data_IF_364305192760
#
_entry.id   IF_364305192760
#
_cell.length_a   1.000
_cell.length_b   1.000
_cell.length_c   1.000
_cell.angle_alpha   90.00
_cell.angle_beta   90.00
_cell.angle_gamma   90.00
#
_symmetry.space_group_name_H-M   'P 1'
#
loop_
_entity.id
_entity.type
_entity.pdbx_description
1 polymer ?
#
# COMPACT_ATOMS: atom_id res chain seq x y z
N UNK A 1 2.94 18.67 -5.72
CA UNK A 1 2.76 17.97 -6.41
C UNK A 1 3.33 16.13 -5.54
N UNK A 2 2.42 15.22 -5.40
CA UNK A 2 2.75 14.51 -4.72
C UNK A 2 4.27 13.53 -4.96
N UNK A 3 4.85 13.63 -3.79
CA UNK A 3 6.20 12.90 -4.21
C UNK A 3 6.02 11.49 -3.95
N UNK A 4 5.17 11.32 -3.91
CA UNK A 4 4.48 9.38 -3.63
C UNK A 4 5.29 8.86 -2.25
N UNK A 5 5.82 9.33 -1.67
CA UNK A 5 6.36 8.93 -0.43
C UNK A 5 5.96 9.93 0.95
N UNK A 6 5.74 9.28 1.77
CA UNK A 6 5.53 9.44 3.23
C UNK A 6 5.98 8.68 4.53
N UNK A 7 6.30 9.67 5.30
CA UNK A 7 6.38 8.67 6.76
C UNK A 7 5.13 7.91 7.37
N UNK A 8 5.19 6.64 7.79
CA UNK A 8 3.96 6.37 8.63
C UNK A 8 4.50 4.78 8.34
N UNK A 9 3.08 3.74 8.68
CA UNK A 9 3.16 2.40 8.72
C UNK A 9 3.27 1.61 7.29
N UNK A 10 2.72 2.11 6.02
CA UNK A 10 2.41 1.93 4.87
C UNK A 10 1.34 0.69 5.04
N UNK A 11 0.36 1.36 5.35
CA UNK A 11 -1.14 0.64 5.14
C UNK A 11 -2.21 1.24 4.75
N UNK A 12 -3.15 0.92 4.05
CA UNK A 12 -4.25 0.94 3.33
C UNK A 12 -5.16 1.06 4.89
N UNK A 13 -6.14 1.87 4.94
CA UNK A 13 -6.72 2.10 6.23
C UNK A 13 -7.89 2.55 5.77
N UNK A 14 -9.54 2.30 6.29
CA UNK A 14 -10.63 2.39 6.18
C UNK A 14 -11.55 2.56 7.59
N UNK A 15 -12.94 3.17 7.50
CA UNK A 15 -13.62 3.24 8.13
C UNK A 15 -14.13 1.71 8.59
N UNK A 16 -14.98 1.16 9.61
CA UNK A 16 -15.93 0.23 9.59
C UNK A 16 -16.80 0.37 10.22
N UNK A 17 -18.20 1.29 9.54
CA UNK A 17 -19.18 1.34 10.14
C UNK A 17 -19.80 0.33 11.69
N UNK A 18 -19.73 -0.57 11.81
CA UNK A 18 -20.45 -1.63 12.77
C UNK A 18 -19.76 -1.46 13.70
N UNK A 19 -18.02 -0.97 14.04
CA UNK A 19 -16.99 -1.37 14.79
C UNK A 19 -16.98 -0.01 15.30
N UNK A 20 -17.77 1.14 14.69
CA UNK A 20 -17.61 2.26 14.84
C UNK A 20 -15.34 2.52 15.04
N UNK A 21 -14.86 2.23 13.81
CA UNK A 21 -13.69 1.94 14.21
C UNK A 21 -12.73 2.13 12.96
N UNK A 22 -11.62 2.59 12.90
CA UNK A 22 -10.68 2.18 11.77
C UNK A 22 -9.76 0.76 11.47
N UNK A 23 -10.32 -0.18 10.05
CA UNK A 23 -9.54 -1.23 10.10
C UNK A 23 -8.32 -0.58 9.09
N UNK A 24 -7.39 -1.83 9.35
CA UNK A 24 -6.30 -1.72 8.38
C UNK A 24 -6.97 -2.57 7.37
N UNK A 25 -6.88 -2.24 6.01
CA UNK A 25 -7.82 -2.73 4.66
C UNK A 25 -6.40 -3.88 4.28
N UNK A 26 -4.94 -2.94 3.61
CA UNK A 26 -3.79 -3.94 3.31
C UNK A 26 -2.92 -3.06 3.64
N UNK A 27 -2.00 -4.06 4.59
CA UNK A 27 -0.56 -3.67 4.56
C UNK A 27 0.52 -3.44 3.44
N UNK A 28 1.02 -2.76 2.39
CA UNK A 28 2.19 -2.66 1.76
C UNK A 28 3.30 -3.88 1.72
N UNK A 29 3.31 -3.97 0.85
CA UNK A 29 5.00 -5.56 0.91
C UNK A 29 5.55 -4.54 1.33
N UNK A 30 6.56 -5.34 2.19
CA UNK A 30 7.91 -4.78 2.99
C UNK A 30 7.95 -3.85 3.59
N UNK A 31 6.49 -3.43 3.85
CA UNK A 31 6.02 -2.43 5.33
C UNK A 31 6.34 -2.14 6.48
N UNK A 32 6.37 -1.43 6.85
CA UNK A 32 6.55 -1.28 8.81
C UNK A 32 5.35 -2.31 9.46
N UNK A 33 4.27 -1.53 9.00
CA UNK A 33 2.82 -2.69 9.74
C UNK A 33 3.25 -4.39 9.22
N UNK A 34 3.55 -4.94 7.79
CA UNK A 34 3.53 -5.58 7.35
C UNK A 34 4.53 -6.70 7.99
N UNK A 35 6.27 -6.19 8.64
CA UNK A 35 7.04 -6.85 9.63
C UNK A 35 6.97 -6.67 10.62
N UNK A 36 5.82 -5.89 11.13
CA UNK A 36 5.77 -5.84 13.14
C UNK A 36 4.35 -7.33 13.32
N UNK A 37 3.64 -7.27 11.68
CA UNK A 37 3.19 -8.77 11.95
C UNK A 37 1.81 -8.05 11.62
N UNK A 38 0.91 -6.87 11.17
CA UNK A 38 0.08 -6.13 10.61
C UNK A 38 -0.79 -7.04 9.59
N UNK A 39 -2.09 -7.27 9.81
CA UNK A 39 -2.80 -7.85 8.70
C UNK A 39 -3.95 -7.36 8.26
N UNK A 40 -4.56 -7.56 7.25
CA UNK A 40 -5.82 -7.39 6.56
C UNK A 40 -6.98 -7.51 7.41
N UNK A 41 -7.39 -6.59 7.80
CA UNK A 41 -8.96 -6.93 8.68
C UNK A 41 -8.31 -6.71 10.01
N UNK A 42 -7.10 -6.06 10.33
CA UNK A 42 -7.16 -5.77 12.06
C UNK A 42 -7.85 -4.40 12.64
N UNK A 43 -9.17 -4.46 13.36
CA UNK A 43 -9.75 -3.34 13.86
C UNK A 43 -8.65 -2.54 14.67
N UNK A 44 -8.20 -1.19 14.30
CA UNK A 44 -7.94 -0.62 15.03
C UNK A 44 -8.08 0.00 16.28
N UNK A 45 -7.39 -0.43 17.76
CA UNK A 45 -8.37 0.01 18.95
C UNK A 45 -7.59 0.93 19.49
N UNK A 46 -6.34 1.25 19.74
CA UNK A 46 -5.31 2.17 20.26
C UNK A 46 -4.31 2.61 19.45
N UNK A 47 -3.96 3.99 19.68
CA UNK A 47 -2.47 4.25 18.80
C UNK A 47 -1.65 4.75 20.39
N UNK A 48 -0.49 4.39 20.94
CA UNK A 48 -0.03 4.69 21.64
C UNK A 48 -0.68 5.36 22.99
N UNK A 49 -1.75 3.74 23.53
CA UNK A 49 -2.83 3.84 24.32
C UNK A 49 -3.64 4.76 24.18
N UNK A 50 -3.72 5.66 23.40
CA UNK A 50 -4.99 6.30 23.21
C UNK A 50 -6.12 5.57 22.05
N UNK A 51 -7.15 5.69 22.45
CA UNK A 51 -8.64 5.19 22.28
C UNK A 51 -8.90 5.91 21.13
N UNK A 52 -9.17 4.96 19.91
CA UNK A 52 -9.51 5.77 18.76
C UNK A 52 -10.66 5.33 17.82
N UNK A 53 -11.51 5.24 18.87
CA UNK A 53 -13.16 4.60 18.58
C UNK A 53 -13.75 5.86 17.89
N UNK A 54 -14.79 5.97 16.77
CA UNK A 54 -15.30 7.09 16.32
C UNK A 54 -14.70 7.87 16.07
N UNK A 55 -13.34 7.98 15.66
CA UNK A 55 -12.68 8.51 14.94
C UNK A 55 -12.56 8.44 13.47
N UNK A 56 -12.52 9.80 12.48
CA UNK A 56 -12.46 9.46 11.33
C UNK A 56 -10.87 9.38 10.77
N UNK A 57 -11.45 8.71 9.58
CA UNK A 57 -9.74 7.92 9.25
C UNK A 57 -8.41 9.06 8.86
N UNK A 58 -9.23 10.12 8.43
CA UNK A 58 -7.81 11.25 8.31
C UNK A 58 -7.22 11.22 9.69
N UNK A 59 -8.19 11.33 10.84
CA UNK A 59 -7.82 11.79 12.05
C UNK A 59 -6.74 10.38 12.66
N UNK A 60 -7.21 9.40 12.37
CA UNK A 60 -6.46 7.91 12.97
C UNK A 60 -5.58 7.73 11.42
N UNK A 61 -5.48 8.37 10.28
CA UNK A 61 -4.06 7.91 9.94
C UNK A 61 -3.39 9.03 10.04
N UNK A 62 -3.34 10.05 10.48
CA UNK A 62 -2.43 11.35 10.84
C UNK A 62 -1.92 10.79 12.18
N UNK A 63 -2.51 9.78 12.96
CA UNK A 63 -1.68 9.51 14.34
C UNK A 63 -1.09 8.41 13.91
N UNK A 64 -1.21 7.57 12.62
CA UNK A 64 -0.14 6.33 12.20
C UNK A 64 1.06 6.96 11.35
N UNK A 65 0.79 8.21 10.92
CA UNK A 65 1.98 8.86 10.28
C UNK A 65 3.09 9.55 11.18
N UNK A 66 3.82 10.20 10.87
CA UNK A 66 4.92 10.98 11.64
C UNK A 66 6.55 11.29 11.11
N UNK A 67 7.47 11.38 11.87
CA UNK A 67 8.63 11.31 11.58
C UNK A 67 9.24 9.81 11.57
N UNK A 68 9.64 10.09 10.26
CA UNK A 68 10.79 8.76 10.47
C UNK A 68 11.70 8.42 11.20
N UNK A 69 11.69 6.91 11.63
CA UNK A 69 12.30 6.38 12.88
C UNK A 69 11.86 6.52 14.25
N UNK A 70 10.74 7.10 13.95
CA UNK A 70 9.89 6.98 15.54
C UNK A 70 8.98 6.06 15.44
N UNK A 71 8.63 5.35 16.73
CA UNK A 71 8.09 4.48 17.16
C UNK A 71 7.09 4.51 17.84
N UNK A 72 5.82 3.57 17.72
CA UNK A 72 4.59 4.03 18.68
C UNK A 72 4.57 2.33 18.93
N UNK A 73 3.08 2.33 19.85
CA UNK A 73 2.71 0.94 19.96
C UNK A 73 1.06 0.74 19.22
N UNK A 74 0.83 0.04 18.07
CA UNK A 74 -0.48 -0.18 17.57
C UNK A 74 -1.15 -1.60 18.46
N UNK A 75 -2.51 -1.28 19.42
CA UNK A 75 -3.28 -1.99 19.40
C UNK A 75 -4.45 -2.57 18.31
N UNK A 76 -4.32 -3.18 18.00
CA UNK A 76 -5.76 -4.02 17.24
C UNK A 76 -6.53 -5.15 17.48
N UNK A 77 -7.66 -5.27 17.09
CA UNK A 77 -8.59 -6.36 17.63
C UNK A 77 -8.28 -7.28 15.79
N UNK A 78 -7.77 -8.05 16.00
CA UNK A 78 -8.10 -9.17 14.79
C UNK A 78 -9.22 -10.25 14.62
N UNK A 79 -10.01 -10.12 14.19
CA UNK A 79 -10.94 -11.12 13.79
C UNK A 79 -10.51 -12.92 13.78
N UNK A 80 -11.29 -13.34 14.74
CA UNK A 80 -11.35 -14.94 15.13
C UNK A 80 -9.77 -14.82 16.29
N UNK A 81 -9.73 -14.10 16.71
CA UNK A 81 -8.60 -13.69 17.82
C UNK A 81 -9.22 -13.18 18.98
N UNK A 82 -9.79 -13.80 20.19
CA UNK A 82 -10.33 -13.49 21.43
C UNK A 82 -9.21 -12.33 22.57
N UNK A 83 -8.16 -11.86 22.25
CA UNK A 83 -7.22 -11.18 22.76
C UNK A 83 -6.95 -10.14 21.81
N UNK A 84 -6.97 -8.41 22.52
CA UNK A 84 -6.41 -7.66 21.65
C UNK A 84 -5.12 -8.10 21.39
N UNK A 85 -4.42 -7.60 20.13
CA UNK A 85 -2.88 -7.43 19.73
C UNK A 85 -2.24 -6.64 20.01
N UNK A 86 -1.17 -6.40 20.58
CA UNK A 86 -0.24 -5.27 20.36
C UNK A 86 1.04 -5.40 19.35
N UNK A 87 1.24 -4.14 18.93
CA UNK A 87 2.31 -4.26 17.70
C UNK A 87 2.55 -3.02 18.06
N UNK A 88 5.05 -2.85 18.54
CA UNK A 88 5.37 -1.76 18.68
C UNK A 88 6.00 -2.06 16.65
N UNK A 89 5.59 -0.80 16.27
CA UNK A 89 5.82 -0.32 14.89
C UNK A 89 6.71 0.99 15.18
N UNK A 90 7.82 1.13 14.01
CA UNK A 90 8.56 2.09 13.61
C UNK A 90 7.96 2.73 12.28
N UNK A 91 8.03 4.04 12.08
CA UNK A 91 8.08 4.51 11.23
C UNK A 91 8.74 5.06 9.98
N UNK A 92 8.72 4.14 8.75
CA UNK A 92 10.04 4.46 7.84
C UNK A 92 8.85 5.41 6.67
N UNK A 93 10.20 5.62 5.98
CA UNK A 93 9.78 6.94 4.62
C UNK A 93 8.91 5.91 3.67
N UNK A 94 7.36 5.79 3.41
CA UNK A 94 6.90 4.91 2.99
C UNK A 94 6.60 5.69 1.29
N UNK A 95 7.56 4.55 0.60
CA UNK A 95 7.26 4.74 -0.89
C UNK A 95 6.07 3.98 -1.27
N UNK A 96 5.31 4.66 -1.95
CA UNK A 96 3.45 4.02 -2.58
C UNK A 96 3.84 3.41 -3.70
N UNK A 97 3.62 1.76 -3.87
CA UNK A 97 3.83 1.14 -5.48
C UNK A 97 3.35 2.24 -6.45
N UNK A 98 3.62 2.17 -7.62
CA UNK A 98 2.86 3.04 -8.69
C UNK A 98 2.37 1.74 -9.51
N UNK A 99 2.98 0.37 -9.14
CA UNK A 99 2.99 -0.94 -9.90
C UNK A 99 2.34 -1.74 -8.76
N UNK A 100 1.07 -1.71 -8.05
CA UNK A 100 0.64 -2.54 -6.98
C UNK A 100 0.60 -4.19 -7.32
N UNK A 101 0.33 -4.05 -8.63
CA UNK A 101 0.12 -5.83 -8.72
C UNK A 101 0.19 -6.35 -9.88
N UNK A 102 1.13 -6.92 -10.44
CA UNK A 102 1.35 -7.45 -11.61
C UNK A 102 1.61 -9.12 -11.52
N UNK A 103 0.97 -10.21 -12.62
CA UNK A 103 1.46 -11.54 -12.52
C UNK A 103 0.39 -11.90 -14.43
N UNK A 104 0.89 -13.32 -13.91
CA UNK A 104 0.19 -13.69 -15.25
C UNK A 104 -1.28 -14.75 -14.88
N UNK A 105 -2.17 -14.08 -16.02
CA UNK A 105 -2.92 -14.24 -15.73
C UNK A 105 -3.96 -15.83 -16.39
N UNK A 106 -3.41 -16.01 -17.72
CA UNK A 106 -3.13 -17.20 -18.17
C UNK A 106 -1.86 -17.57 -18.94
N UNK A 107 -1.41 -18.48 -19.44
CA UNK A 107 -0.25 -18.85 -20.21
C UNK A 107 0.18 -17.85 -21.38
N UNK A 108 1.13 -16.99 -21.56
CA UNK A 108 1.10 -15.94 -22.70
C UNK A 108 0.75 -14.63 -22.20
N UNK A 109 -0.16 -14.53 -21.03
CA UNK A 109 -0.98 -13.14 -20.98
C UNK A 109 -0.33 -12.56 -19.60
N UNK A 110 0.46 -11.83 -19.87
CA UNK A 110 0.75 -11.07 -18.60
C UNK A 110 -0.05 -9.67 -17.99
N UNK A 111 -0.34 -9.42 -17.21
CA UNK A 111 -1.52 -7.92 -16.20
C UNK A 111 -0.37 -7.17 -15.35
N UNK A 112 -0.67 -6.39 -15.78
CA UNK A 112 -0.08 -5.18 -14.99
C UNK A 112 -1.11 -4.25 -14.70
N UNK A 113 -0.91 -3.34 -13.25
CA UNK A 113 -1.80 -2.76 -12.49
C UNK A 113 -1.04 -1.71 -12.30
N UNK A 114 -1.27 -0.58 -13.24
CA UNK A 114 -0.76 0.81 -12.87
C UNK A 114 -1.38 1.59 -12.30
N UNK A 115 -1.03 2.31 -10.93
CA UNK A 115 -1.88 2.86 -10.26
C UNK A 115 -1.88 4.28 -10.37
N UNK A 116 -0.85 5.30 -10.78
CA UNK A 116 -0.33 6.25 -10.84
C UNK A 116 1.14 6.41 -11.91
N UNK A 117 1.64 7.34 -11.94
CA UNK A 117 2.72 7.99 -12.64
C UNK A 117 3.43 9.03 -11.81
N UNK A 118 3.79 8.35 -10.59
CA UNK A 118 4.32 9.22 -9.69
C UNK A 118 6.02 9.06 -10.01
N UNK A 119 7.28 9.50 -9.44
CA UNK A 119 8.44 9.09 -9.41
C UNK A 119 8.45 7.84 -8.89
N UNK A 120 9.55 7.33 -9.86
CA UNK A 120 9.99 5.88 -9.97
C UNK A 120 8.76 4.96 -11.00
N UNK A 121 7.81 5.30 -11.06
CA UNK A 121 6.58 4.60 -12.07
C UNK A 121 7.32 3.47 -13.16
N UNK A 122 8.33 4.20 -13.53
CA UNK A 122 8.80 4.16 -15.00
C UNK A 122 9.48 2.13 -14.77
N UNK A 123 9.95 2.80 -13.87
CA UNK A 123 11.26 1.58 -12.98
C UNK A 123 10.26 0.67 -12.61
N UNK A 124 9.26 0.49 -11.94
CA UNK A 124 8.45 -0.50 -11.25
C UNK A 124 7.91 -1.37 -12.58
N UNK A 125 7.41 -0.46 -13.61
CA UNK A 125 6.57 -0.93 -14.82
C UNK A 125 8.12 -1.98 -15.39
N UNK A 126 9.03 -1.56 -15.95
CA UNK A 126 10.36 -1.81 -16.42
C UNK A 126 10.15 -3.25 -16.18
N UNK A 127 10.59 -3.49 -14.57
CA UNK A 127 10.89 -4.46 -13.60
C UNK A 127 9.60 -5.65 -13.75
N UNK A 128 8.79 -5.11 -13.93
CA UNK A 128 7.21 -5.87 -14.28
C UNK A 128 7.14 -6.82 -15.10
N UNK A 129 7.18 -6.00 -16.09
CA UNK A 129 7.69 -6.07 -17.52
C UNK A 129 8.74 -7.24 -17.97
N UNK A 130 10.05 -7.14 -17.38
CA UNK A 130 10.66 -8.50 -17.78
C UNK A 130 10.50 -9.76 -16.71
N UNK A 131 9.64 -9.50 -15.66
CA UNK A 131 9.51 -10.71 -14.63
C UNK A 131 8.16 -11.10 -15.47
N UNK A 132 7.28 -10.62 -16.08
CA UNK A 132 6.24 -11.20 -16.81
C UNK A 132 6.85 -11.99 -17.65
N UNK A 133 7.77 -11.52 -18.89
CA UNK A 133 8.79 -11.83 -20.40
C UNK A 133 9.52 -13.04 -19.61
N UNK A 134 9.76 -13.00 -18.43
CA UNK A 134 10.58 -14.58 -18.22
C UNK A 134 9.90 -15.11 -18.12
N UNK A 135 8.24 -14.92 -17.27
CA UNK A 135 7.33 -15.88 -16.99
C UNK A 135 6.84 -16.73 -18.57
N UNK A 136 7.03 -16.54 -19.49
CA UNK A 136 6.70 -16.48 -20.58
C UNK A 136 5.49 -15.59 -21.48
N UNK A 137 5.41 -14.44 -20.93
CA UNK A 137 4.05 -13.63 -21.27
C UNK A 137 4.56 -12.51 -22.69
N UNK A 138 3.88 -13.15 -23.71
CA UNK A 138 4.30 -12.46 -25.27
C UNK A 138 2.90 -11.37 -25.22
N UNK A 139 1.88 -11.14 -24.72
CA UNK A 139 0.52 -10.34 -24.65
C UNK A 139 0.96 -9.40 -22.93
N UNK A 140 0.31 -8.19 -23.29
CA UNK A 140 0.23 -7.95 -21.94
C UNK A 140 -1.08 -7.16 -21.15
N UNK A 141 -1.72 -7.13 -20.85
CA UNK A 141 -3.37 -6.39 -20.21
C UNK A 141 -2.60 -5.42 -19.17
N UNK A 142 -2.19 -4.12 -19.85
CA UNK A 142 -2.03 -2.65 -18.62
C UNK A 142 -4.01 -2.41 -17.97
N UNK A 143 -3.76 -2.39 -17.14
CA UNK A 143 -4.74 -2.00 -16.27
C UNK A 143 -4.15 -0.52 -15.50
N UNK A 144 -5.38 0.88 -16.26
CA UNK A 144 -5.36 1.97 -15.90
C UNK A 144 -6.40 2.51 -15.24
N UNK A 145 -7.47 1.38 -14.60
CA UNK A 145 -8.29 1.89 -14.00
C UNK A 145 -8.00 2.65 -12.70
N UNK A 146 -8.75 3.40 -12.03
CA UNK A 146 -8.56 4.54 -11.27
C UNK A 146 -7.12 5.16 -11.13
N UNK A 147 -6.57 5.11 -12.42
CA UNK A 147 -5.51 6.21 -12.15
C UNK A 147 -5.37 7.23 -12.89
N UNK A 148 -5.23 7.83 -11.69
CA UNK A 148 -5.38 9.82 -11.68
C UNK A 148 -4.90 10.21 -12.38
N UNK A 149 -3.47 9.33 -13.27
CA UNK A 149 -2.40 10.34 -14.18
C UNK A 149 -1.10 11.13 -12.84
N UNK A 150 -0.33 11.80 -13.31
CA UNK A 150 0.61 11.97 -12.84
C UNK A 150 1.67 12.89 -13.54
N UNK A 151 2.97 12.00 -13.43
CA UNK A 151 4.21 12.96 -14.31
C UNK A 151 4.43 12.97 -15.34
N UNK A 152 4.63 13.69 -16.28
CA UNK A 152 4.46 13.69 -18.03
C UNK A 152 5.68 12.62 -18.20
N UNK A 153 6.69 13.46 -17.68
CA UNK A 153 8.16 12.37 -17.74
C UNK A 153 7.91 10.91 -17.38
N UNK A 154 7.43 10.73 -16.01
CA UNK A 154 7.40 9.18 -16.02
C UNK A 154 6.36 8.55 -17.58
N UNK A 155 5.08 9.16 -17.64
CA UNK A 155 3.94 8.54 -18.60
C UNK A 155 4.75 8.38 -20.34
N UNK A 156 5.81 9.03 -20.38
CA UNK A 156 6.86 8.82 -21.74
C UNK A 156 7.11 7.75 -21.63
N UNK A 157 8.19 7.85 -20.28
CA UNK A 157 9.20 6.42 -20.17
C UNK A 157 8.47 5.22 -20.44
N UNK A 158 7.37 5.56 -19.50
CA UNK A 158 6.38 4.00 -19.72
C UNK A 158 5.87 3.85 -21.37
N UNK A 159 5.54 4.58 -21.66
CA UNK A 159 5.09 4.67 -23.19
C UNK A 159 6.55 3.88 -24.18
N UNK A 160 7.81 4.73 -23.79
CA UNK A 160 9.10 4.17 -24.31
C UNK A 160 9.07 2.49 -24.19
N UNK A 161 8.41 1.60 -23.21
CA UNK A 161 8.15 0.66 -22.75
C UNK A 161 8.01 -0.28 -24.04
N UNK A 162 7.01 0.15 -24.57
CA UNK A 162 6.17 -0.62 -25.34
C UNK A 162 6.21 -0.63 -27.36
N UNK A 163 7.08 0.71 -27.14
CA UNK A 163 7.81 1.10 -28.58
C UNK A 163 9.21 0.85 -29.01
#
# INVERSE_FOLDING_TARGET
MSTGKYAGIGSVVRFHKKEDRVVISEPYWDSPSQKAGVKAGDIILAIDKKDVKGMPVDKVSNMLRGEAGTTFELKVQRPGVKKPLSFKITRETIKVPQVPYYGMLKPGIGYICLSGFADGASREMKQALIELKKQGADRMVLDLRDNPGGSLDESVDIANLFI
#
